data_IF_272174861977
#
_entry.id   IF_272174861977
#
_cell.length_a   1.000
_cell.length_b   1.000
_cell.length_c   1.000
_cell.angle_alpha   90.00
_cell.angle_beta   90.00
_cell.angle_gamma   90.00
#
_symmetry.space_group_name_H-M   'P 1'
#
loop_
_entity.id
_entity.type
_entity.pdbx_description
1 polymer ?
#
# COMPACT_ATOMS: atom_id res chain seq x y z
N UNK A 1 17.47 27.61 9.33
CA UNK A 1 16.38 27.84 10.10
C UNK A 1 15.18 27.77 9.41
N UNK A 2 14.23 26.20 9.91
CA UNK A 2 13.23 26.14 8.96
C UNK A 2 12.40 26.88 9.18
N UNK A 3 11.74 27.66 7.59
CA UNK A 3 10.92 28.54 7.63
C UNK A 3 9.16 27.96 6.83
N UNK A 4 9.47 26.89 6.75
CA UNK A 4 7.85 26.09 5.84
C UNK A 4 7.63 25.26 7.04
N UNK A 5 5.99 25.71 6.95
CA UNK A 5 5.91 24.05 7.41
C UNK A 5 5.62 23.16 6.68
N UNK A 6 5.24 21.74 7.26
CA UNK A 6 5.57 20.23 6.24
C UNK A 6 4.65 20.41 5.53
N UNK A 7 3.37 21.06 5.59
CA UNK A 7 2.41 21.28 4.16
C UNK A 7 2.66 22.02 3.09
N UNK A 8 3.42 23.36 3.86
CA UNK A 8 3.96 24.22 2.47
C UNK A 8 5.31 23.51 1.72
N UNK A 9 6.04 23.13 2.72
CA UNK A 9 7.24 22.04 1.80
C UNK A 9 6.79 21.46 0.91
N UNK A 10 5.96 20.54 1.23
CA UNK A 10 5.36 19.51 -0.13
C UNK A 10 4.75 20.17 -1.04
N UNK A 11 3.71 20.98 -1.16
CA UNK A 11 3.16 22.20 -1.93
C UNK A 11 4.15 22.66 -2.50
N UNK A 12 5.01 23.70 -1.99
CA UNK A 12 6.20 24.33 -3.11
C UNK A 12 7.21 22.13 -3.67
N UNK A 13 7.32 21.71 -3.26
CA UNK A 13 8.13 20.51 -4.39
C UNK A 13 6.81 20.16 -5.52
N UNK A 14 6.03 19.68 -5.04
CA UNK A 14 4.78 19.36 -5.96
C UNK A 14 4.60 20.56 -7.22
N UNK A 15 4.93 21.93 -7.10
CA UNK A 15 5.15 23.04 -7.53
C UNK A 15 6.35 23.49 -8.49
N UNK A 16 7.32 22.15 -8.18
CA UNK A 16 8.59 22.79 -8.47
C UNK A 16 9.67 23.59 -7.97
N UNK A 17 9.03 24.79 -6.80
CA UNK A 17 9.37 25.67 -6.30
C UNK A 17 10.15 25.78 -5.27
N UNK A 18 11.14 26.35 -4.52
CA UNK A 18 12.39 26.10 -3.74
C UNK A 18 11.60 26.09 -2.54
N UNK A 19 12.54 25.19 -1.50
CA UNK A 19 11.92 24.79 -0.02
C UNK A 19 13.36 25.00 0.91
N UNK A 20 13.40 25.43 1.52
CA UNK A 20 13.73 25.62 3.11
C UNK A 20 14.90 24.00 3.16
N UNK A 21 14.12 23.30 3.23
CA UNK A 21 15.10 21.93 3.34
C UNK A 21 14.31 20.77 2.34
N UNK A 22 14.82 20.19 2.58
CA UNK A 22 14.50 18.46 1.10
C UNK A 22 13.16 18.12 2.28
N UNK A 23 11.67 18.02 2.03
CA UNK A 23 11.39 16.92 2.30
C UNK A 23 11.30 15.20 2.58
N UNK A 24 11.23 14.92 3.64
CA UNK A 24 11.44 13.55 4.15
C UNK A 24 10.25 13.08 4.80
N UNK A 25 9.81 11.98 4.96
CA UNK A 25 8.96 10.88 5.34
C UNK A 25 9.49 9.43 5.57
N UNK A 26 8.91 8.55 6.55
CA UNK A 26 9.04 7.07 6.50
C UNK A 26 8.60 6.23 5.90
N UNK A 27 8.14 5.61 4.80
CA UNK A 27 6.86 4.56 4.01
C UNK A 27 7.51 3.38 4.97
N UNK A 28 6.36 2.52 5.35
CA UNK A 28 6.49 1.31 6.12
C UNK A 28 7.11 1.12 7.55
N UNK A 29 7.15 2.17 8.40
CA UNK A 29 7.60 2.38 9.70
C UNK A 29 7.04 1.29 10.83
N UNK A 30 5.66 0.78 10.21
CA UNK A 30 4.90 -0.08 11.19
C UNK A 30 5.65 -1.14 12.12
N UNK A 31 6.74 -1.95 11.33
CA UNK A 31 7.33 -3.01 12.43
C UNK A 31 8.58 -2.44 13.57
N UNK A 32 8.84 -0.51 12.90
CA UNK A 32 9.71 0.13 13.75
C UNK A 32 9.01 0.40 14.60
N UNK A 33 7.77 1.22 14.34
CA UNK A 33 7.00 1.89 15.64
C UNK A 33 6.62 0.44 16.31
N UNK A 34 6.00 -0.58 16.07
CA UNK A 34 6.32 -1.47 17.03
C UNK A 34 7.48 -1.47 17.88
N UNK A 35 8.39 -2.12 17.49
CA UNK A 35 9.97 -2.13 18.25
C UNK A 35 9.89 -1.52 19.35
N UNK A 36 9.72 0.16 18.69
CA UNK A 36 9.94 1.30 19.65
C UNK A 36 9.02 1.21 20.86
N UNK A 37 7.95 0.56 20.81
CA UNK A 37 6.62 0.63 21.68
C UNK A 37 6.82 -0.12 22.63
N UNK A 38 7.38 -1.44 22.48
CA UNK A 38 7.73 -2.82 22.77
C UNK A 38 6.26 -3.71 23.20
N UNK A 39 5.36 -3.64 21.94
CA UNK A 39 4.39 -4.31 21.01
C UNK A 39 5.06 -5.52 19.81
N UNK A 40 4.45 -6.34 19.83
CA UNK A 40 4.40 -6.98 18.23
C UNK A 40 3.80 -6.01 17.11
N UNK A 41 3.98 -6.37 16.08
CA UNK A 41 3.73 -5.44 14.40
C UNK A 41 2.17 -6.33 14.49
N UNK A 42 1.82 -7.59 14.85
CA UNK A 42 0.57 -8.17 14.77
C UNK A 42 -0.41 -6.86 15.88
N UNK A 43 0.07 -6.95 17.51
CA UNK A 43 -0.82 -5.79 18.21
C UNK A 43 -1.08 -4.75 17.70
N UNK A 44 0.39 -3.75 17.19
CA UNK A 44 -0.42 -2.26 16.41
C UNK A 44 -0.90 -2.79 15.61
N UNK A 45 -0.71 -3.75 14.57
CA UNK A 45 -1.91 -4.00 13.47
C UNK A 45 -3.02 -4.11 14.06
N UNK A 46 -3.74 -4.59 15.09
CA UNK A 46 -5.23 -4.91 15.69
C UNK A 46 -5.48 -4.10 15.94
N UNK A 47 -4.92 -2.87 16.43
CA UNK A 47 -5.91 -1.90 17.23
C UNK A 47 -5.89 -0.60 15.88
N UNK A 48 -6.60 0.01 15.61
CA UNK A 48 -7.17 0.50 14.18
C UNK A 48 -6.30 2.48 14.91
N UNK A 49 -7.01 2.57 16.30
CA UNK A 49 -7.03 3.97 17.03
C UNK A 49 -5.52 4.10 17.77
N UNK A 50 -4.90 2.70 18.31
CA UNK A 50 -3.89 3.44 19.18
C UNK A 50 -2.78 2.83 18.43
N UNK A 51 -3.03 2.21 16.82
CA UNK A 51 -2.24 1.89 15.95
C UNK A 51 -2.10 3.34 15.23
N UNK A 52 -2.81 4.02 14.68
CA UNK A 52 -3.26 5.60 13.68
C UNK A 52 -2.46 6.37 15.31
N UNK A 53 -2.33 6.59 16.27
CA UNK A 53 -1.73 7.27 17.42
C UNK A 53 -0.12 7.55 17.22
N UNK A 54 -0.07 6.04 17.54
CA UNK A 54 1.55 5.59 17.46
C UNK A 54 2.32 6.22 16.22
N UNK A 55 1.69 6.18 14.78
CA UNK A 55 2.06 6.49 13.86
C UNK A 55 2.31 7.66 13.72
N UNK A 56 1.41 8.54 14.01
CA UNK A 56 1.54 9.82 14.04
C UNK A 56 2.57 10.61 15.23
N UNK A 57 2.53 9.74 16.61
CA UNK A 57 3.47 10.17 16.95
C UNK A 57 4.73 10.08 17.07
N UNK A 58 4.89 8.88 15.86
CA UNK A 58 6.68 7.96 15.80
C UNK A 58 7.34 9.52 15.08
N UNK A 59 6.08 9.61 13.77
CA UNK A 59 6.32 10.40 12.29
C UNK A 59 6.66 11.87 13.00
N UNK A 60 6.10 12.35 14.11
CA UNK A 60 6.59 13.44 14.51
C UNK A 60 7.43 13.94 15.03
N UNK A 61 7.83 12.81 15.75
CA UNK A 61 9.25 12.29 16.73
C UNK A 61 9.99 12.73 15.81
N UNK A 62 10.05 12.34 14.51
CA UNK A 62 11.19 12.34 13.94
C UNK A 62 10.82 13.71 12.91
N UNK A 63 9.90 14.76 13.23
CA UNK A 63 9.94 15.53 12.16
C UNK A 63 9.63 15.42 10.57
N UNK A 64 9.01 14.02 10.45
CA UNK A 64 8.43 13.76 9.21
C UNK A 64 7.33 14.79 8.64
N UNK A 65 7.64 15.80 7.11
CA UNK A 65 7.20 15.95 6.08
C UNK A 65 5.55 15.41 5.99
N UNK A 66 5.02 14.13 5.90
CA UNK A 66 3.85 13.24 5.45
C UNK A 66 3.76 12.19 6.72
N UNK A 67 2.64 11.91 6.92
CA UNK A 67 1.90 10.59 7.62
C UNK A 67 1.57 9.58 6.48
N UNK A 68 1.96 8.48 7.27
CA UNK A 68 1.16 7.28 6.66
C UNK A 68 -0.36 6.91 7.24
N UNK A 69 -1.29 6.77 6.47
CA UNK A 69 -2.70 6.84 6.50
C UNK A 69 -2.54 5.26 6.94
N UNK A 70 -1.52 4.23 6.59
CA UNK A 70 -1.86 2.72 7.39
C UNK A 70 -0.27 2.33 7.75
N UNK A 71 -0.34 1.33 8.83
CA UNK A 71 0.88 0.87 9.06
C UNK A 71 1.22 -0.33 8.75
N UNK A 72 1.55 -0.45 7.47
CA UNK A 72 2.64 -1.57 6.60
C UNK A 72 2.43 -2.60 6.25
N UNK A 73 1.25 -3.13 5.75
CA UNK A 73 0.79 -3.81 5.01
C UNK A 73 0.38 -3.57 4.01
N UNK A 74 1.03 -2.87 2.73
CA UNK A 74 0.57 -2.51 1.85
C UNK A 74 -0.41 -3.10 0.92
N UNK A 75 0.22 -4.50 1.14
CA UNK A 75 -0.61 -5.90 0.02
C UNK A 75 -1.52 -6.49 0.90
N UNK A 76 -2.53 -5.92 1.75
CA UNK A 76 -3.23 -6.15 2.63
C UNK A 76 -4.81 -6.62 2.11
N UNK A 77 -5.04 -5.70 1.06
CA UNK A 77 -6.04 -5.33 0.13
C UNK A 77 -6.25 -6.45 -0.27
N UNK A 78 -5.17 -7.47 -1.05
CA UNK A 78 -5.51 -8.73 -1.67
C UNK A 78 -5.85 -9.91 -0.93
N UNK A 79 -6.20 -9.89 0.53
CA UNK A 79 -6.92 -10.55 1.21
C UNK A 79 -8.23 -10.91 0.87
N UNK A 80 -8.60 -9.60 0.04
CA UNK A 80 -10.34 -9.59 -0.45
C UNK A 80 -10.31 -10.72 -1.44
N UNK A 81 -9.36 -10.99 -2.59
CA UNK A 81 -8.96 -11.79 -3.47
C UNK A 81 -8.72 -12.83 -3.46
N UNK A 82 -8.73 -13.42 -1.99
CA UNK A 82 -7.76 -15.33 -1.52
C UNK A 82 -6.95 -14.87 -1.20
N UNK A 83 -5.84 -13.77 -1.28
CA UNK A 83 -4.04 -14.09 -0.60
C UNK A 83 -4.38 -13.94 0.99
N UNK A 84 -4.05 -15.48 1.34
CA UNK A 84 -3.54 -15.50 2.50
C UNK A 84 -2.54 -14.04 2.81
N UNK A 85 -3.17 -13.66 4.18
CA UNK A 85 -2.41 -13.25 4.93
C UNK A 85 -1.70 -13.38 6.44
N UNK A 86 -0.34 -13.17 6.57
CA UNK A 86 0.34 -13.71 7.49
C UNK A 86 0.65 -12.35 8.44
N UNK A 87 0.67 -11.94 9.41
CA UNK A 87 0.73 -11.06 10.52
C UNK A 87 1.96 -11.80 11.44
N UNK A 88 2.88 -11.55 11.62
CA UNK A 88 4.24 -12.14 12.69
C UNK A 88 4.16 -11.23 13.38
N UNK A 89 4.82 -11.40 14.54
CA UNK A 89 5.81 -10.57 15.33
C UNK A 89 6.48 -9.02 14.89
N UNK A 90 6.91 -9.65 13.88
CA UNK A 90 8.19 -8.16 13.23
C UNK A 90 7.81 -7.70 12.16
N UNK A 91 7.02 -8.04 11.59
CA UNK A 91 6.31 -7.91 9.85
C UNK A 91 4.97 -8.50 9.39
N UNK A 92 4.04 -7.93 8.69
CA UNK A 92 2.94 -8.47 8.50
C UNK A 92 3.93 -9.20 6.40
N UNK A 93 3.48 -10.32 6.20
CA UNK A 93 3.74 -10.55 4.75
C UNK A 93 2.17 -11.28 4.38
N UNK A 94 2.50 -11.19 3.29
CA UNK A 94 1.43 -12.01 2.35
C UNK A 94 2.02 -13.66 1.89
N UNK A 95 1.16 -14.49 2.68
CA UNK A 95 1.86 -15.84 1.98
C UNK A 95 1.67 -15.87 0.40
N UNK A 96 3.17 -16.04 -0.43
CA UNK A 96 3.00 -15.77 -1.41
C UNK A 96 2.82 -17.33 -2.36
N UNK A 97 1.63 -17.85 -1.67
CA UNK A 97 0.88 -19.34 -2.71
C UNK A 97 -0.07 -18.50 -3.61
N UNK A 98 0.44 -19.05 -4.76
CA UNK A 98 -0.69 -18.39 -5.93
C UNK A 98 -2.32 -19.18 -5.22
N UNK A 99 -3.00 -17.89 -5.61
CA UNK A 99 -4.50 -17.49 -5.60
C UNK A 99 -5.32 -18.33 -6.86
N UNK A 100 -4.57 -18.54 -7.43
CA UNK A 100 -5.06 -19.34 -8.70
C UNK A 100 -4.83 -21.26 -8.79
N UNK A 101 -5.54 -22.21 -8.95
CA UNK A 101 -4.86 -23.32 -9.83
C UNK A 101 -4.58 -22.88 -11.14
N UNK A 102 -4.99 -22.88 -12.13
CA UNK A 102 -5.41 -23.17 -13.33
C UNK A 102 -4.86 -21.52 -13.88
N UNK A 103 -4.17 -20.37 -13.56
CA UNK A 103 -3.94 -19.01 -14.01
C UNK A 103 -4.42 -18.58 -15.11
N UNK A 104 -4.23 -19.67 -16.37
CA UNK A 104 -5.09 -19.29 -17.84
C UNK A 104 -6.33 -19.40 -17.63
N UNK A 105 -7.19 -20.32 -17.54
CA UNK A 105 -8.73 -20.05 -17.72
C UNK A 105 -9.26 -19.39 -16.37
N UNK A 106 -8.85 -19.32 -15.06
CA UNK A 106 -9.40 -18.87 -14.12
C UNK A 106 -9.27 -16.79 -13.90
N UNK A 107 -7.96 -16.60 -14.26
CA UNK A 107 -7.71 -14.90 -14.62
C UNK A 107 -8.88 -14.32 -15.73
N UNK A 108 -9.26 -14.59 -16.49
CA UNK A 108 -10.06 -14.02 -17.76
C UNK A 108 -11.73 -13.97 -17.28
N UNK A 109 -11.95 -15.19 -15.80
CA UNK A 109 -13.20 -14.99 -15.03
C UNK A 109 -13.25 -13.83 -13.87
N UNK A 110 -12.26 -13.00 -13.58
CA UNK A 110 -11.90 -12.41 -13.15
C UNK A 110 -12.98 -10.76 -13.15
N UNK A 111 -13.74 -10.71 -12.11
CA UNK A 111 -15.02 -9.78 -12.59
C UNK A 111 -14.73 -8.36 -11.64
N UNK A 112 -14.16 -7.61 -12.85
CA UNK A 112 -13.64 -5.99 -12.10
C UNK A 112 -15.20 -5.35 -11.25
N UNK A 113 -16.04 -5.37 -11.84
CA UNK A 113 -17.56 -4.08 -11.19
C UNK A 113 -17.94 -4.82 -9.79
N UNK A 114 -17.59 -5.97 -8.89
CA UNK A 114 -17.67 -6.22 -7.91
C UNK A 114 -16.87 -5.96 -6.67
N UNK A 115 -15.32 -5.36 -7.47
CA UNK A 115 -13.96 -5.12 -6.88
C UNK A 115 -14.41 -4.48 -5.67
N UNK A 116 -15.34 -2.97 -5.82
CA UNK A 116 -15.23 -1.86 -5.05
C UNK A 116 -16.67 -3.00 -3.09
N UNK A 117 -17.36 -3.50 -3.71
CA UNK A 117 -17.99 -4.07 -2.43
C UNK A 117 -17.01 -5.42 -1.99
N UNK A 118 -16.18 -5.94 -2.88
CA UNK A 118 -15.51 -7.03 -2.41
C UNK A 118 -14.30 -6.55 -1.20
N UNK A 119 -13.38 -5.35 -1.81
CA UNK A 119 -12.95 -4.68 -0.72
C UNK A 119 -13.67 -4.17 0.36
N UNK A 120 -15.00 -3.69 0.27
CA UNK A 120 -15.47 -3.71 1.75
C UNK A 120 -15.94 -4.19 2.66
N UNK A 121 -16.42 -5.74 2.06
CA UNK A 121 -16.38 -6.54 2.88
C UNK A 121 -15.21 -7.30 3.91
N UNK A 122 -13.84 -6.76 3.07
CA UNK A 122 -13.46 -7.25 3.86
C UNK A 122 -12.87 -6.49 5.05
N UNK A 123 -12.16 -7.43 6.11
CA UNK A 123 -11.90 -6.80 7.38
C UNK A 123 -10.43 -6.27 7.20
N UNK A 124 -9.52 -6.77 6.56
CA UNK A 124 -8.48 -5.85 6.64
C UNK A 124 -8.31 -4.53 5.89
N UNK A 125 -8.95 -4.46 4.93
CA UNK A 125 -9.70 -3.23 4.31
C UNK A 125 -10.09 -2.21 5.01
N UNK A 126 -10.95 -3.39 5.87
CA UNK A 126 -12.33 -2.46 6.79
C UNK A 126 -11.24 -1.46 7.93
N UNK A 127 -10.24 -2.53 8.34
CA UNK A 127 -8.80 -1.90 9.13
C UNK A 127 -7.99 -0.60 9.00
N UNK A 128 -7.63 -0.76 7.60
CA UNK A 128 -7.03 0.18 6.74
C UNK A 128 -7.81 1.57 6.68
N UNK A 129 -9.36 1.28 5.99
CA UNK A 129 -10.19 3.15 5.93
C UNK A 129 -10.54 2.95 7.50
N UNK A 130 -10.10 2.24 8.41
CA UNK A 130 -10.61 2.98 10.07
C UNK A 130 -8.95 3.81 10.60
N UNK A 131 -8.06 3.08 10.13
CA UNK A 131 -7.00 3.87 10.59
C UNK A 131 -6.52 4.75 9.71
N UNK A 132 -6.93 4.84 8.95
CA UNK A 132 -6.39 6.16 7.71
C UNK A 132 -7.68 7.14 8.59
N UNK A 133 -9.16 7.14 8.56
CA UNK A 133 -9.69 8.15 9.23
C UNK A 133 -9.49 8.54 10.99
N UNK A 134 -8.50 7.69 11.15
CA UNK A 134 -7.88 8.10 12.84
C UNK A 134 -6.57 8.94 12.77
N UNK A 135 -5.82 8.47 11.59
CA UNK A 135 -4.69 9.50 11.14
C UNK A 135 -5.02 10.75 10.70
N UNK A 136 -6.21 11.03 10.06
CA UNK A 136 -7.32 11.92 9.33
C UNK A 136 -7.69 12.84 10.76
N UNK A 137 -8.21 12.55 11.42
CA UNK A 137 -8.44 13.53 12.73
C UNK A 137 -7.55 13.57 14.15
N UNK A 138 -6.34 12.79 13.84
CA UNK A 138 -4.68 13.46 14.68
C UNK A 138 -4.52 14.64 14.22
N UNK A 139 -4.64 14.24 12.89
CA UNK A 139 -3.16 15.07 11.79
C UNK A 139 -3.96 16.34 11.03
N UNK A 140 -5.53 16.33 10.95
CA UNK A 140 -6.23 17.43 10.71
C UNK A 140 -5.34 17.82 9.24
N UNK A 141 -5.37 19.23 9.31
CA UNK A 141 -4.42 19.81 7.45
C UNK A 141 -3.00 20.25 8.24
N UNK A 142 -2.61 20.21 8.85
CA UNK A 142 -0.93 20.18 9.49
C UNK A 142 -0.09 19.65 8.80
N UNK A 143 -0.49 18.49 8.30
CA UNK A 143 0.49 17.17 7.16
C UNK A 143 -0.31 16.70 5.99
N UNK A 144 0.27 16.60 5.09
CA UNK A 144 -0.25 15.69 3.81
C UNK A 144 -0.48 13.85 4.49
N UNK A 145 -1.16 13.15 3.99
CA UNK A 145 -1.46 11.98 4.54
C UNK A 145 -1.12 11.36 3.12
N UNK A 146 -0.23 10.53 3.18
CA UNK A 146 -0.02 9.57 2.28
C UNK A 146 -0.49 7.94 2.51
N UNK A 147 -1.11 7.38 1.69
CA UNK A 147 -1.57 5.93 1.71
C UNK A 147 -0.89 4.98 0.56
N UNK A 148 0.47 4.08 1.11
CA UNK A 148 0.87 3.01 0.52
C UNK A 148 -0.07 1.62 0.13
N UNK A 149 -0.04 1.41 -0.49
CA UNK A 149 -0.53 0.10 -1.10
C UNK A 149 0.07 -0.41 -2.45
N UNK A 150 -0.36 -2.01 -2.49
CA UNK A 150 0.65 -2.03 -3.73
C UNK A 150 0.10 -1.90 -5.09
N UNK A 151 0.94 -1.68 -6.00
CA UNK A 151 0.55 -1.27 -7.05
C UNK A 151 0.33 -2.14 -8.03
N UNK A 152 -0.09 -2.03 -8.95
CA UNK A 152 -0.80 -3.39 -9.83
C UNK A 152 -0.31 -4.55 -10.61
N UNK A 153 1.16 -4.22 -10.81
CA UNK A 153 2.07 -5.15 -10.92
C UNK A 153 2.85 -5.80 -9.82
N UNK A 154 2.84 -5.53 -8.35
CA UNK A 154 2.97 -6.12 -7.10
C UNK A 154 1.88 -6.53 -6.73
N UNK A 155 0.77 -6.46 -7.23
CA UNK A 155 -0.51 -7.32 -6.96
C UNK A 155 -0.21 -8.55 -7.80
N UNK A 156 -0.22 -7.81 -8.96
CA UNK A 156 -0.85 -9.62 -10.41
C UNK A 156 0.45 -10.78 -9.48
N UNK A 157 2.12 -10.05 -9.42
CA UNK A 157 2.66 -10.68 -9.27
C UNK A 157 3.30 -11.58 -7.66
N UNK A 158 2.26 -11.50 -6.55
CA UNK A 158 1.84 -11.52 -5.26
C UNK A 158 0.20 -12.59 -5.69
N UNK A 159 -0.44 -12.19 -6.77
CA UNK A 159 -1.84 -13.53 -7.26
C UNK A 159 -1.28 -14.48 -7.02
N UNK A 160 -0.04 -14.83 -8.30
CA UNK A 160 0.27 -15.78 -8.73
C UNK A 160 1.44 -16.51 -8.20
N UNK A 161 2.25 -15.70 -7.39
CA UNK A 161 3.56 -16.55 -7.10
C UNK A 161 4.57 -15.24 -8.14
N UNK A 162 5.70 -14.87 -7.71
CA UNK A 162 6.13 -13.83 -8.00
C UNK A 162 7.04 -15.05 -9.11
N UNK A 163 7.51 -16.01 -9.14
CA UNK A 163 8.46 -16.79 -9.70
C UNK A 163 7.66 -16.90 -10.96
N UNK A 164 6.33 -17.95 -10.53
CA UNK A 164 5.33 -18.34 -11.67
C UNK A 164 5.24 -16.44 -12.85
N UNK A 165 4.46 -16.15 -11.93
CA UNK A 165 4.01 -14.34 -12.50
C UNK A 165 5.38 -13.98 -13.28
N UNK A 166 6.32 -14.54 -13.48
CA UNK A 166 7.43 -14.18 -14.40
C UNK A 166 7.41 -15.14 -15.35
N UNK A 167 6.87 -16.41 -15.05
CA UNK A 167 7.14 -17.38 -16.00
C UNK A 167 5.94 -17.19 -16.87
N UNK A 168 4.83 -16.81 -16.33
CA UNK A 168 3.74 -16.47 -17.47
C UNK A 168 3.95 -15.10 -18.36
N UNK A 169 4.42 -14.19 -17.73
CA UNK A 169 5.01 -13.19 -19.00
C UNK A 169 5.81 -13.17 -20.06
N UNK A 170 6.27 -14.44 -19.78
CA UNK A 170 7.10 -14.79 -21.17
C UNK A 170 6.44 -16.46 -21.85
N UNK A 171 5.25 -16.68 -21.04
CA UNK A 171 4.53 -18.01 -22.04
C UNK A 171 3.36 -17.36 -22.37
N UNK A 172 2.03 -16.70 -21.81
CA UNK A 172 1.25 -16.44 -21.55
C UNK A 172 0.64 -14.67 -21.60
N UNK A 173 1.64 -13.53 -22.37
CA UNK A 173 1.61 -12.30 -21.92
C UNK A 173 0.10 -11.60 -21.83
N UNK A 174 -0.54 -12.34 -23.32
CA UNK A 174 -1.97 -11.96 -22.58
C UNK A 174 -2.55 -12.06 -21.77
N UNK A 175 -2.31 -13.13 -20.74
CA UNK A 175 -3.20 -13.37 -19.33
C UNK A 175 -2.58 -12.88 -18.46
N UNK A 176 -1.16 -11.83 -18.42
CA UNK A 176 -0.80 -11.28 -17.73
C UNK A 176 -1.07 -9.71 -17.80
N UNK A 177 -1.65 -9.43 -18.98
CA UNK A 177 -2.00 -7.98 -19.05
C UNK A 177 -3.44 -7.83 -18.81
N UNK A 178 -4.46 -9.22 -18.78
CA UNK A 178 -5.96 -8.99 -18.13
C UNK A 178 -5.53 -9.09 -16.72
N UNK A 179 -4.41 -9.51 -16.25
CA UNK A 179 -4.72 -9.66 -14.71
C UNK A 179 -4.00 -8.62 -14.05
N UNK A 180 -3.07 -7.70 -14.81
CA UNK A 180 -2.58 -6.56 -14.63
C UNK A 180 -3.86 -5.35 -14.81
N UNK A 181 -4.89 -5.62 -15.41
CA UNK A 181 -5.63 -4.73 -15.92
C UNK A 181 -6.49 -4.61 -14.54
N UNK A 182 -6.81 -5.54 -14.10
CA UNK A 182 -7.84 -6.14 -13.03
C UNK A 182 -7.25 -5.58 -11.49
N UNK A 183 -5.47 -5.62 -11.67
CA UNK A 183 -4.77 -5.20 -10.46
C UNK A 183 -4.70 -3.96 -10.76
N UNK A 184 -4.86 -2.97 -11.64
CA UNK A 184 -5.06 -1.40 -11.95
C UNK A 184 -5.95 -1.08 -11.42
N UNK A 185 -7.37 -1.79 -11.50
CA UNK A 185 -8.71 -1.44 -11.23
C UNK A 185 -8.58 -1.90 -9.64
N UNK A 186 -7.95 -2.54 -9.29
CA UNK A 186 -8.05 -3.27 -7.49
C UNK A 186 -7.65 -1.88 -6.68
N UNK A 187 -6.06 -1.62 -7.44
CA UNK A 187 -5.20 -0.23 -7.24
C UNK A 187 -6.05 0.84 -7.45
N UNK A 188 -6.53 1.41 -7.85
CA UNK A 188 -6.97 2.39 -8.15
C UNK A 188 -8.64 2.80 -6.96
N UNK A 189 -9.16 1.26 -7.13
CA UNK A 189 -10.29 1.55 -5.93
C UNK A 189 -9.82 1.51 -4.49
N UNK A 190 -8.82 1.33 -4.60
CA UNK A 190 -7.55 1.38 -2.45
C UNK A 190 -7.58 2.71 -2.44
N UNK A 191 -7.52 3.08 -3.17
CA UNK A 191 -6.45 4.62 -3.36
C UNK A 191 -8.14 5.78 -3.12
N UNK A 192 -8.80 5.35 -3.78
CA UNK A 192 -10.46 6.26 -4.39
C UNK A 192 -10.76 5.71 -2.52
N UNK A 193 -11.02 4.67 -1.71
CA UNK A 193 -11.26 4.19 -0.54
C UNK A 193 -10.34 4.83 0.32
N UNK A 194 -9.19 5.34 0.45
CA UNK A 194 -8.47 5.59 1.33
C UNK A 194 -8.68 7.05 1.32
N UNK A 195 -8.91 7.64 -0.26
CA UNK A 195 -9.40 9.25 -0.33
C UNK A 195 -9.95 9.98 -0.05
N UNK A 196 -11.35 9.27 -0.04
CA UNK A 196 -12.92 9.27 0.97
C UNK A 196 -12.52 9.39 2.17
N UNK A 197 -12.04 8.47 3.06
CA UNK A 197 -11.48 8.74 4.18
C UNK A 197 -9.84 9.65 4.89
N UNK A 198 -9.46 10.27 4.12
CA UNK A 198 -9.07 11.50 4.22
C UNK A 198 -7.26 11.34 4.18
N UNK A 199 -6.86 10.05 3.08
CA UNK A 199 -5.62 10.30 2.50
C UNK A 199 -5.57 11.16 1.86
N UNK A 200 -4.55 12.52 1.50
CA UNK A 200 -4.38 13.32 0.28
C UNK A 200 -3.56 12.70 -0.53
N UNK A 201 -2.52 11.78 -0.62
CA UNK A 201 -1.74 11.53 -1.56
C UNK A 201 -1.74 9.85 -1.96
N UNK A 202 -1.97 9.11 -3.03
CA UNK A 202 -1.61 8.01 -3.30
C UNK A 202 0.08 7.63 -3.74
N UNK A 203 0.42 6.29 -3.09
CA UNK A 203 1.57 6.13 -3.15
C UNK A 203 1.38 4.65 -3.59
N UNK A 204 1.41 4.41 -4.84
CA UNK A 204 1.75 2.57 -5.25
C UNK A 204 3.22 1.95 -4.82
N UNK A 205 3.05 1.19 -4.37
CA UNK A 205 4.59 0.47 -4.18
C UNK A 205 4.78 -0.66 -4.90
N UNK A 206 5.71 -0.37 -6.06
CA UNK A 206 6.05 -2.03 -7.14
C UNK A 206 7.90 -2.78 -6.84
N UNK A 207 7.66 -3.04 -5.65
CA UNK A 207 9.07 -3.50 -5.08
C UNK A 207 9.61 -4.80 -5.99
N UNK A 208 8.28 -5.19 -6.84
CA UNK A 208 8.49 -6.53 -7.90
C UNK A 208 9.13 -5.64 -9.24
N UNK A 209 8.20 -4.99 -9.72
CA UNK A 209 8.44 -3.91 -11.05
C UNK A 209 9.99 -3.59 -10.92
N UNK A 210 11.29 -4.09 -10.26
CA UNK A 210 12.50 -4.06 -10.29
C UNK A 210 13.38 -4.21 -10.99
N UNK A 211 14.40 -3.44 -11.38
CA UNK A 211 15.27 -3.73 -12.83
C UNK A 211 16.24 -5.03 -12.07
N UNK A 212 16.44 -5.53 -10.84
CA UNK A 212 16.84 -6.79 -10.33
C UNK A 212 15.83 -8.41 -10.38
N UNK A 213 14.61 -8.26 -10.87
CA UNK A 213 13.94 -9.22 -11.39
C UNK A 213 13.35 -9.15 -12.54
N UNK A 214 12.72 -7.71 -12.99
CA UNK A 214 12.54 -8.03 -14.86
C UNK A 214 12.93 -6.83 -14.97
N UNK A 215 13.62 -7.34 -16.20
CA UNK A 215 14.44 -6.53 -17.45
C UNK A 215 13.45 -5.46 -17.88
N UNK A 216 14.22 -4.18 -18.65
CA UNK A 216 13.57 -3.08 -19.28
C UNK A 216 12.68 -3.75 -20.74
N UNK A 217 13.09 -4.64 -21.21
CA UNK A 217 12.19 -5.08 -22.36
C UNK A 217 10.84 -5.46 -21.97
N UNK A 218 11.20 -6.70 -20.80
CA UNK A 218 9.92 -7.37 -20.25
C UNK A 218 9.05 -6.08 -19.50
N UNK A 219 9.47 -5.16 -19.13
CA UNK A 219 8.17 -4.34 -18.18
C UNK A 219 7.73 -3.12 -19.68
N UNK A 220 9.09 -3.15 -20.68
CA UNK A 220 8.14 -1.83 -21.72
C UNK A 220 7.43 -2.95 -22.45
N UNK A 221 6.83 -3.90 -22.60
CA UNK A 221 5.91 -5.22 -23.21
C UNK A 221 4.00 -4.92 -22.65
#
# INVERSE_FOLDING_TARGET
METMTPKERIDAVIKHQAVDRTPFTVVDGGAWIAKTEGVTYRELYSRPDSGASSVVDYLNKIDSDMISAVSGVFTACLNAFGCPISIDKIGGAIDTGSVFKDPINEIPQLNRETIRDTLLANDFVQKMINQTRHVKALVGNQKYIFGDVAGPFTMAAVMVGTSDFIMLMLEEPEIVHELLDFTVCVSAEMFTLLHENGCDIAFPAEPVGSGSLVSQEMFEE
#
